data_IF_399790844110
#
_entry.id   IF_399790844110
#
_cell.length_a   1.000
_cell.length_b   1.000
_cell.length_c   1.000
_cell.angle_alpha   90.00
_cell.angle_beta   90.00
_cell.angle_gamma   90.00
#
_symmetry.space_group_name_H-M   'P 1'
#
loop_
_entity.id
_entity.type
_entity.pdbx_description
1 polymer ?
#
# COMPACT_ATOMS: atom_id res chain seq x y z
N UNK A 1 -17.38 8.42 15.09
CA UNK A 1 -16.10 8.99 14.62
C UNK A 1 -15.81 8.84 13.46
N UNK A 2 -15.02 9.89 12.60
CA UNK A 2 -14.60 9.50 10.67
C UNK A 2 -13.05 8.96 11.24
N UNK A 3 -12.35 8.40 10.21
CA UNK A 3 -11.02 8.13 10.15
C UNK A 3 -10.48 10.01 10.21
N UNK A 4 -9.50 10.24 11.26
CA UNK A 4 -8.68 11.28 11.43
C UNK A 4 -6.97 11.09 11.05
N UNK A 5 -7.01 10.28 10.63
CA UNK A 5 -5.39 10.13 10.03
C UNK A 5 -5.02 10.78 9.24
N UNK A 6 -5.99 11.07 8.10
CA UNK A 6 -5.05 12.27 7.46
C UNK A 6 -5.22 14.15 7.88
N UNK A 7 -5.89 13.68 8.93
CA UNK A 7 -5.63 14.69 9.85
C UNK A 7 -4.71 15.15 10.70
N UNK A 8 -4.59 13.84 11.07
CA UNK A 8 -3.04 13.74 12.34
C UNK A 8 -1.74 13.92 11.33
N UNK A 9 -1.77 13.56 10.04
CA UNK A 9 -0.44 13.34 9.59
C UNK A 9 -0.14 15.00 9.32
N UNK A 10 -1.27 16.00 8.63
CA UNK A 10 -0.76 16.88 8.72
C UNK A 10 -1.01 17.65 10.13
N UNK A 11 -1.67 17.20 10.72
CA UNK A 11 -0.89 18.32 12.55
C UNK A 11 0.62 17.96 12.49
N UNK A 12 1.27 16.87 12.30
CA UNK A 12 2.64 16.49 12.34
C UNK A 12 3.43 17.19 11.28
N UNK A 13 2.95 17.88 10.02
CA UNK A 13 3.75 18.44 9.50
C UNK A 13 3.52 19.69 9.50
N UNK A 14 1.99 20.25 10.59
CA UNK A 14 2.47 21.33 11.03
C UNK A 14 3.64 21.74 12.35
N UNK A 15 3.45 20.57 12.88
CA UNK A 15 4.77 20.56 14.19
C UNK A 15 6.42 20.45 13.51
N UNK A 16 6.43 20.14 12.42
CA UNK A 16 7.45 19.96 11.51
C UNK A 16 7.97 20.97 10.85
N UNK A 17 6.84 22.08 11.53
CA UNK A 17 6.99 23.34 10.23
C UNK A 17 7.15 23.25 8.89
N UNK A 18 6.48 21.95 7.96
CA UNK A 18 6.49 21.89 6.46
C UNK A 18 5.55 22.48 6.22
N UNK A 19 4.33 22.82 6.86
CA UNK A 19 2.95 23.62 6.26
C UNK A 19 3.34 25.24 5.96
N UNK A 20 2.87 25.71 4.96
CA UNK A 20 2.36 27.31 4.92
C UNK A 20 1.27 27.61 5.27
N UNK A 21 0.64 28.98 6.02
CA UNK A 21 -0.33 28.97 6.58
C UNK A 21 -1.29 29.03 5.04
N UNK A 22 -2.37 28.88 5.22
CA UNK A 22 -3.75 28.49 4.01
C UNK A 22 -3.50 26.80 3.51
N UNK A 23 -2.40 26.14 3.73
CA UNK A 23 -2.27 24.62 3.29
C UNK A 23 -3.40 23.88 3.66
N UNK A 24 -4.03 23.17 2.88
CA UNK A 24 -4.87 22.25 2.52
C UNK A 24 -4.20 20.77 3.39
N UNK A 25 -5.15 20.08 4.47
CA UNK A 25 -4.47 18.84 4.70
C UNK A 25 -4.11 17.94 3.65
N UNK A 26 -4.90 18.19 2.25
CA UNK A 26 -3.84 17.22 1.26
C UNK A 26 -2.49 17.87 0.75
N UNK A 27 -2.53 18.76 0.87
CA UNK A 27 -1.09 19.59 0.88
C UNK A 27 0.06 19.47 1.81
N UNK A 28 -0.15 19.47 3.04
CA UNK A 28 0.54 18.85 4.25
C UNK A 28 1.05 17.81 4.41
N UNK A 29 0.16 16.71 3.88
CA UNK A 29 0.26 15.86 3.54
C UNK A 29 1.78 14.77 2.43
N UNK A 30 1.42 15.76 1.04
CA UNK A 30 2.47 15.61 0.36
C UNK A 30 3.93 16.54 0.86
N UNK A 31 3.92 17.46 1.80
CA UNK A 31 4.81 17.74 1.91
C UNK A 31 5.63 17.18 2.85
N UNK A 32 5.24 16.61 3.47
CA UNK A 32 5.61 15.29 4.59
C UNK A 32 6.12 13.93 4.15
N UNK A 33 5.28 13.89 2.92
CA UNK A 33 6.04 12.61 2.06
C UNK A 33 7.53 13.20 1.34
N UNK A 34 7.11 14.28 1.29
CA UNK A 34 8.43 15.05 0.20
C UNK A 34 9.62 15.10 1.14
N UNK A 35 8.99 15.44 2.01
CA UNK A 35 10.21 15.87 3.53
C UNK A 35 10.77 14.21 3.98
N UNK A 36 10.34 12.82 3.75
CA UNK A 36 10.40 11.87 3.80
C UNK A 36 11.50 11.38 2.85
N UNK A 37 11.03 11.52 1.72
CA UNK A 37 11.71 10.99 0.49
C UNK A 37 12.99 12.15 0.31
N UNK A 38 13.36 13.04 0.73
CA UNK A 38 14.66 13.80 1.19
C UNK A 38 15.52 13.25 2.52
N UNK A 39 14.77 12.70 3.18
CA UNK A 39 15.57 12.19 4.37
C UNK A 39 15.93 10.64 3.90
N UNK A 40 15.51 10.19 2.98
CA UNK A 40 15.55 8.89 2.78
C UNK A 40 16.69 8.97 1.32
N UNK A 41 16.48 9.73 0.65
CA UNK A 41 17.93 9.62 -0.31
C UNK A 41 18.95 10.25 0.34
N UNK A 42 18.88 11.65 1.30
CA UNK A 42 20.26 11.63 2.32
C UNK A 42 21.33 10.67 2.83
N UNK A 43 19.94 9.60 3.33
CA UNK A 43 20.62 8.72 4.19
C UNK A 43 21.06 7.39 3.03
N UNK A 44 20.63 7.75 1.72
CA UNK A 44 20.91 6.27 0.74
C UNK A 44 19.81 5.30 1.03
N UNK A 45 19.13 5.83 1.50
CA UNK A 45 17.83 4.64 1.59
C UNK A 45 17.72 4.08 -0.27
N UNK A 46 17.10 3.03 -0.67
CA UNK A 46 16.80 2.46 -1.39
C UNK A 46 15.60 3.25 -2.06
N UNK A 47 14.68 3.54 -3.25
CA UNK A 47 13.79 4.06 -3.54
C UNK A 47 12.83 2.62 -3.66
N UNK A 48 12.99 1.26 -3.65
CA UNK A 48 12.17 0.47 -3.98
C UNK A 48 12.84 -0.83 -3.21
N UNK A 49 12.08 -1.68 -3.08
CA UNK A 49 12.57 -3.00 -2.32
C UNK A 49 13.59 -3.84 -3.84
N UNK A 50 12.86 -3.98 -5.14
CA UNK A 50 13.78 -4.00 -6.34
C UNK A 50 15.55 -3.51 -6.03
N UNK A 51 15.21 -2.03 -5.75
CA UNK A 51 16.99 -1.52 -5.76
C UNK A 51 17.70 -1.77 -4.38
N UNK A 52 17.21 -2.39 -3.54
CA UNK A 52 17.45 -2.72 -2.62
C UNK A 52 18.38 -4.66 -2.34
N UNK A 53 18.16 -4.69 -3.28
CA UNK A 53 18.76 -6.11 -4.79
C UNK A 53 17.79 -7.00 -4.21
N UNK A 54 16.30 -7.38 -4.08
CA UNK A 54 15.52 -8.35 -3.63
C UNK A 54 15.18 -8.40 -5.35
N UNK A 55 15.33 -9.97 -5.74
CA UNK A 55 14.74 -10.55 -7.01
C UNK A 55 13.36 -10.62 -7.59
N UNK A 56 13.24 -10.73 -8.64
CA UNK A 56 11.57 -10.40 -9.06
C UNK A 56 10.89 -11.74 -8.57
N UNK A 57 11.54 -12.60 -9.13
CA UNK A 57 11.45 -13.96 -8.67
C UNK A 57 11.06 -14.36 -7.43
N UNK A 58 11.49 -14.35 -6.69
CA UNK A 58 11.23 -14.48 -5.01
C UNK A 58 10.52 -13.55 -4.49
N UNK A 59 10.61 -11.90 -4.85
CA UNK A 59 9.41 -11.40 -4.07
C UNK A 59 8.07 -11.79 -4.79
N UNK A 60 7.88 -11.75 -5.81
CA UNK A 60 6.38 -12.30 -6.27
C UNK A 60 6.47 -13.97 -5.97
N UNK A 61 6.46 -14.89 -5.64
CA UNK A 61 6.72 -15.89 -5.12
C UNK A 61 6.82 -15.80 -3.58
N UNK A 62 6.32 -14.56 -2.45
CA UNK A 62 6.52 -14.77 -1.63
C UNK A 62 5.35 -13.72 -1.22
N UNK A 63 4.87 -12.79 -2.27
CA UNK A 63 4.17 -11.64 -1.63
C UNK A 63 2.69 -11.98 -1.21
N UNK A 64 2.39 -12.93 -1.63
CA UNK A 64 0.81 -13.33 -0.83
C UNK A 64 0.78 -13.89 0.48
N UNK A 65 2.04 -14.80 0.39
CA UNK A 65 2.20 -15.40 2.10
C UNK A 65 2.53 -14.42 2.97
N UNK A 66 3.29 -12.96 2.22
CA UNK A 66 3.97 -12.06 2.74
C UNK A 66 2.96 -10.81 3.44
N UNK A 67 1.58 -10.96 2.49
CA UNK A 67 0.67 -10.06 2.78
C UNK A 67 -0.14 -10.28 4.16
N UNK A 68 -0.68 -11.81 3.98
CA UNK A 68 -1.40 -12.60 5.11
C UNK A 68 -0.89 -12.45 6.55
N UNK A 69 0.46 -12.74 6.43
CA UNK A 69 1.23 -12.55 7.59
C UNK A 69 1.17 -10.97 8.16
N UNK A 70 1.59 -10.21 7.85
CA UNK A 70 1.15 -8.57 8.02
C UNK A 70 -0.32 -8.27 8.33
N UNK A 71 -1.05 -9.09 7.62
CA UNK A 71 -2.59 -8.97 8.33
C UNK A 71 -2.72 -9.62 9.43
N UNK A 72 -1.90 -10.66 10.17
CA UNK A 72 -2.06 -11.68 11.27
C UNK A 72 -1.13 -10.92 12.45
N UNK A 73 -0.19 -9.83 11.87
CA UNK A 73 0.49 -9.51 13.23
C UNK A 73 -0.34 -8.40 14.04
N UNK A 74 0.25 -8.62 15.16
CA UNK A 74 -0.18 -8.00 16.25
C UNK A 74 -0.09 -6.16 16.37
N UNK A 75 0.69 -5.70 15.17
CA UNK A 75 0.80 -4.12 15.11
C UNK A 75 -0.82 -4.22 14.61
N UNK A 76 -0.59 -4.65 13.31
CA UNK A 76 -2.05 -4.08 12.63
C UNK A 76 -3.16 -4.28 13.14
N UNK A 77 -3.78 -4.43 13.84
CA UNK A 77 -5.07 -4.11 15.25
C UNK A 77 -4.92 -2.80 15.58
N UNK A 78 -3.78 -2.43 15.71
CA UNK A 78 -3.84 -0.75 16.12
C UNK A 78 -3.96 0.19 14.58
N UNK A 79 -3.86 -0.36 13.43
CA UNK A 79 -3.60 0.65 12.21
C UNK A 79 -4.98 1.08 12.23
N UNK A 80 -4.62 2.98 11.99
CA UNK A 80 -6.20 3.16 12.04
C UNK A 80 -7.45 3.01 10.77
N UNK A 81 -6.79 2.14 9.80
CA UNK A 81 -7.46 1.68 8.95
C UNK A 81 -7.14 0.23 8.83
N UNK A 82 -8.37 -0.56 9.28
CA UNK A 82 -8.10 -1.84 9.00
C UNK A 82 -8.23 -2.08 8.11
N UNK A 83 -6.81 -2.95 7.15
CA UNK A 83 -6.53 -2.99 6.05
C UNK A 83 -7.22 -4.22 5.58
N UNK A 84 -7.41 -5.04 4.18
CA UNK A 84 -7.52 -5.80 3.68
C UNK A 84 -6.20 -6.87 3.06
N UNK A 85 -6.18 -7.86 2.62
CA UNK A 85 -5.30 -8.55 2.32
C UNK A 85 -4.54 -8.09 1.17
N UNK A 86 -5.95 -7.97 -0.02
CA UNK A 86 -5.58 -7.63 -1.00
C UNK A 86 -4.88 -6.01 -0.91
N UNK A 87 -4.62 -5.23 -0.37
CA UNK A 87 -4.59 -3.82 0.50
C UNK A 87 -3.25 -3.60 0.83
N UNK A 88 -3.05 -4.57 1.11
CA UNK A 88 -1.57 -4.88 1.89
C UNK A 88 -0.69 -5.50 0.70
N UNK A 89 -1.38 -6.47 -0.15
CA UNK A 89 -0.73 -6.96 -0.99
C UNK A 89 -0.15 -6.03 -2.47
N UNK A 90 -0.78 -4.83 -2.59
CA UNK A 90 -0.85 -4.34 -3.45
C UNK A 90 0.29 -3.00 -3.02
N UNK A 91 0.30 -2.48 -1.51
CA UNK A 91 1.54 -1.86 -0.94
C UNK A 91 2.39 -2.49 -1.24
N UNK A 92 2.64 -3.53 -1.28
CA UNK A 92 4.03 -4.34 -0.99
C UNK A 92 4.46 -4.52 -2.58
N UNK A 93 3.36 -4.67 -3.46
CA UNK A 93 3.96 -4.69 -4.94
C UNK A 93 3.86 -3.09 -5.28
N UNK A 94 3.73 -2.02 -4.99
CA UNK A 94 4.20 -0.87 -5.52
C UNK A 94 5.48 -0.52 -4.59
N UNK A 95 5.55 -0.86 -3.60
CA UNK A 95 6.81 -0.74 -2.62
C UNK A 95 7.93 -1.55 -3.62
N UNK A 96 7.77 -2.75 -4.06
CA UNK A 96 8.64 -3.45 -4.38
C UNK A 96 8.81 -2.67 -5.95
N UNK A 97 8.44 -2.02 -6.71
CA UNK A 97 8.49 -1.09 -8.22
C UNK A 97 8.47 -0.03 -7.83
N UNK A 98 8.68 0.75 -7.22
CA UNK A 98 9.17 2.22 -6.57
C UNK A 98 7.76 2.82 -7.06
N UNK A 99 6.85 2.93 -6.68
CA UNK A 99 5.56 3.27 -7.67
C UNK A 99 4.66 3.87 -6.25
N UNK A 100 4.21 4.80 -5.87
CA UNK A 100 2.82 5.15 -5.21
C UNK A 100 1.69 4.67 -4.88
N UNK A 101 1.40 4.37 -3.67
CA UNK A 101 0.11 3.86 -3.88
C UNK A 101 -1.09 4.41 -4.13
N UNK A 102 -1.99 3.87 -5.09
CA UNK A 102 -3.47 4.56 -5.56
C UNK A 102 -4.46 3.55 -5.43
N UNK A 103 -5.57 4.05 -4.60
CA UNK A 103 -6.77 3.75 -4.21
C UNK A 103 -7.69 2.81 -5.00
N UNK A 104 -7.32 3.76 -6.29
CA UNK A 104 -8.79 3.32 -7.61
C UNK A 104 -7.57 1.62 -8.47
N UNK A 105 -6.49 1.61 -7.91
CA UNK A 105 -5.59 0.21 -8.78
C UNK A 105 -6.10 -0.69 -7.92
N UNK A 106 -6.68 -0.99 -6.53
CA UNK A 106 -6.75 -1.92 -5.80
C UNK A 106 -8.55 -2.46 -6.36
N UNK A 107 -9.14 -1.50 -6.27
CA UNK A 107 -10.81 -1.62 -6.41
C UNK A 107 -10.91 -2.04 -8.22
N UNK A 108 -10.15 -1.84 -9.00
CA UNK A 108 -10.03 -2.18 -10.55
C UNK A 108 -9.64 -3.77 -10.60
N UNK A 109 -8.47 -3.97 -9.73
CA UNK A 109 -8.20 -5.39 -9.39
C UNK A 109 -9.22 -6.34 -9.06
N UNK A 110 -9.81 -6.18 -7.76
CA UNK A 110 -11.08 -6.98 -7.02
C UNK A 110 -12.13 -7.45 -8.25
N UNK A 111 -12.29 -6.45 -9.33
CA UNK A 111 -13.30 -6.90 -10.07
C UNK A 111 -13.24 -7.74 -11.50
N UNK A 112 -11.59 -8.30 -11.64
CA UNK A 112 -11.20 -8.99 -12.16
C UNK A 112 -10.85 -10.19 -12.17
N UNK A 113 -10.84 -10.56 -10.58
CA UNK A 113 -10.46 -11.56 -10.39
C UNK A 113 -11.79 -12.45 -9.40
N UNK A 114 -13.33 -11.70 -9.86
CA UNK A 114 -14.24 -12.32 -9.68
C UNK A 114 -15.12 -13.32 -10.58
N UNK A 115 -14.80 -13.42 -11.57
CA UNK A 115 -14.86 -14.45 -12.74
C UNK A 115 -13.75 -15.99 -12.65
N UNK A 116 -14.21 -17.33 -12.81
CA UNK A 116 -15.02 -17.86 -13.67
C UNK A 116 -15.88 -19.00 -13.44
N UNK A 117 -17.11 -18.89 -14.03
CA UNK A 117 -18.32 -19.82 -13.62
C UNK A 117 -18.16 -21.08 -14.31
N UNK A 118 -17.21 -21.87 -13.76
CA UNK A 118 -17.65 -23.68 -13.96
C UNK A 118 -18.23 -23.81 -15.61
N UNK A 119 -17.01 -24.69 -16.31
CA UNK A 119 -17.71 -25.40 -17.47
C UNK A 119 -18.30 -26.54 -16.74
N UNK A 120 -19.65 -26.98 -17.08
CA UNK A 120 -20.40 -28.23 -16.54
C UNK A 120 -20.15 -29.32 -17.77
N UNK A 121 -19.41 -30.24 -17.60
CA UNK A 121 -19.68 -31.40 -19.14
C UNK A 121 -20.19 -32.28 -18.62
N UNK A 122 -20.89 -32.12 -19.00
CA UNK A 122 -22.53 -33.39 -19.18
C UNK A 122 -22.08 -34.29 -19.82
N UNK A 123 -21.60 -35.46 -19.66
CA UNK A 123 -21.71 -36.89 -20.04
C UNK A 123 -23.41 -37.31 -20.06
N UNK A 124 -22.96 -37.84 -21.37
CA UNK A 124 -24.68 -38.38 -21.64
C UNK A 124 -24.33 -39.92 -22.65
N UNK A 125 -24.34 -40.41 -21.74
CA UNK A 125 -23.83 -42.12 -22.32
C UNK A 125 -25.31 -42.70 -22.16
N UNK A 126 -25.78 -43.06 -23.38
CA UNK A 126 -27.17 -44.38 -23.75
C UNK A 126 -27.81 -43.84 -24.58
#
# INVERSE_FOLDING_TARGET
DRPQARRRYAEIADHLGLSAPGDRTAAKIEKLLAWLESIKAELGIPKSIREAGVQEADFLAHVDKLSEDAFDDQCTGANPRYPLISELKQILLDTYYGRDFTEGEVAAKKDVVAAPKAEKKAKKSA
#
